data_IF_830988244358
#
_entry.id   IF_830988244358
#
_cell.length_a   1.000
_cell.length_b   1.000
_cell.length_c   1.000
_cell.angle_alpha   90.00
_cell.angle_beta   90.00
_cell.angle_gamma   90.00
#
_symmetry.space_group_name_H-M   'P 1'
#
loop_
_entity.id
_entity.type
_entity.pdbx_description
1 polymer ?
#
# COMPACT_ATOMS: atom_id res chain seq x y z
N UNK A 1 18.22 24.43 -39.67
CA UNK A 1 16.33 24.31 -39.00
C UNK A 1 17.13 23.30 -37.65
N UNK A 2 16.68 24.14 -36.88
CA UNK A 2 16.90 23.38 -35.12
C UNK A 2 15.96 22.50 -34.68
N UNK A 3 16.21 21.33 -34.75
CA UNK A 3 15.28 20.42 -33.96
C UNK A 3 15.04 21.14 -32.46
N UNK A 4 13.84 22.13 -32.19
CA UNK A 4 12.97 22.55 -30.95
C UNK A 4 13.47 21.09 -29.68
N UNK A 5 14.39 21.41 -29.10
CA UNK A 5 14.09 20.42 -27.72
C UNK A 5 13.03 20.86 -27.14
N UNK A 6 11.89 20.45 -26.59
CA UNK A 6 10.68 20.59 -26.01
C UNK A 6 11.28 20.43 -24.78
N UNK A 7 11.62 21.49 -23.97
CA UNK A 7 11.87 21.32 -22.71
C UNK A 7 10.39 21.42 -22.24
N UNK A 8 9.57 19.88 -21.28
CA UNK A 8 9.18 20.09 -20.15
C UNK A 8 10.18 19.84 -18.35
N UNK A 9 10.56 20.91 -18.19
CA UNK A 9 10.57 21.38 -16.95
C UNK A 9 9.18 21.24 -16.07
N UNK A 10 8.73 20.43 -14.74
CA UNK A 10 8.07 20.52 -13.77
C UNK A 10 7.30 19.60 -13.70
N UNK A 11 8.08 18.38 -12.49
CA UNK A 11 7.05 18.16 -11.60
C UNK A 11 6.02 17.12 -11.86
N UNK A 12 6.01 16.16 -13.01
CA UNK A 12 5.18 15.18 -13.38
C UNK A 12 5.49 14.48 -12.09
N UNK A 13 4.18 14.52 -11.27
CA UNK A 13 4.03 13.53 -9.63
C UNK A 13 4.22 12.22 -10.71
N UNK A 14 5.20 11.59 -9.94
CA UNK A 14 5.57 10.17 -10.81
C UNK A 14 4.78 9.25 -9.59
N UNK A 15 3.59 8.36 -10.99
CA UNK A 15 3.09 8.26 -10.52
C UNK A 15 3.37 6.69 -9.87
N UNK A 16 3.19 6.17 -8.69
CA UNK A 16 4.06 5.64 -8.55
C UNK A 16 3.40 3.88 -8.37
N UNK A 17 3.68 2.90 -8.77
CA UNK A 17 3.25 1.63 -9.08
C UNK A 17 2.15 1.71 -8.04
N UNK A 18 0.87 0.63 -7.74
CA UNK A 18 0.09 0.47 -6.80
C UNK A 18 0.91 -0.68 -5.97
N UNK A 19 1.56 -1.58 -6.39
CA UNK A 19 2.27 -2.38 -5.61
C UNK A 19 3.35 -1.92 -4.77
N UNK A 20 4.19 -1.23 -4.89
CA UNK A 20 5.04 -0.28 -4.43
C UNK A 20 4.12 0.78 -3.10
N UNK A 21 2.98 0.76 -3.41
CA UNK A 21 2.05 1.16 -2.18
C UNK A 21 1.94 0.19 -0.91
N UNK A 22 1.70 -1.04 -1.32
CA UNK A 22 1.01 -2.37 -0.33
C UNK A 22 2.01 -2.42 1.03
N UNK A 23 3.20 -2.04 1.09
CA UNK A 23 3.74 -2.11 2.32
C UNK A 23 3.52 -0.61 2.97
N UNK A 24 3.74 0.12 2.24
CA UNK A 24 3.46 1.24 3.31
C UNK A 24 1.87 1.25 3.73
N UNK A 25 0.76 1.05 2.83
CA UNK A 25 -0.39 0.73 3.25
C UNK A 25 -0.75 -0.17 4.77
N UNK A 26 0.32 -1.50 4.44
CA UNK A 26 0.20 -2.36 5.58
C UNK A 26 1.32 -2.01 6.56
N UNK A 27 2.02 -0.91 6.75
CA UNK A 27 2.49 -0.36 7.88
C UNK A 27 1.57 0.56 8.67
N UNK A 28 0.85 1.62 7.82
CA UNK A 28 -0.20 2.10 8.40
C UNK A 28 -0.80 1.51 9.15
N UNK A 29 -1.72 0.71 8.25
CA UNK A 29 -2.93 -0.30 9.09
C UNK A 29 -2.26 -0.89 10.66
N UNK A 30 -0.90 -1.42 10.72
CA UNK A 30 -0.46 -1.79 11.47
C UNK A 30 0.22 -0.71 12.93
N UNK A 31 0.14 0.33 12.35
CA UNK A 31 0.40 1.43 13.53
C UNK A 31 -0.89 1.65 14.07
N UNK A 32 -2.28 1.80 13.28
CA UNK A 32 -3.71 1.77 13.59
C UNK A 32 -4.10 1.37 14.61
N UNK A 33 -3.87 -0.39 14.39
CA UNK A 33 -4.07 -1.29 15.03
C UNK A 33 -2.92 -1.26 16.47
N UNK A 34 -2.12 -0.52 16.61
CA UNK A 34 -1.39 -0.92 17.87
C UNK A 34 -1.56 -0.09 18.59
N UNK A 35 -2.33 1.88 18.17
CA UNK A 35 -2.61 2.58 18.66
C UNK A 35 -3.79 2.57 19.49
N UNK A 36 -4.82 1.77 18.64
CA UNK A 36 -5.80 1.40 19.13
C UNK A 36 -6.06 0.33 20.18
N UNK A 37 -5.10 -0.46 20.24
CA UNK A 37 -4.56 -1.36 21.49
C UNK A 37 -4.10 -0.85 22.54
N UNK A 38 -3.32 -0.10 22.32
CA UNK A 38 -2.45 1.49 23.36
C UNK A 38 -3.70 2.05 24.18
N UNK A 39 -4.33 2.93 23.71
CA UNK A 39 -5.49 3.48 23.81
C UNK A 39 -6.82 2.81 24.77
N UNK A 40 -7.01 1.67 24.41
CA UNK A 40 -8.12 0.52 25.21
C UNK A 40 -7.03 0.15 26.06
N UNK A 41 -5.94 -0.24 26.36
CA UNK A 41 -5.25 -0.67 27.65
C UNK A 41 -4.77 0.59 28.57
N UNK A 42 -4.90 2.34 28.14
CA UNK A 42 -4.48 3.48 28.96
C UNK A 42 -6.07 3.46 29.36
N UNK A 43 -7.01 2.98 28.87
CA UNK A 43 -8.60 3.20 29.03
C UNK A 43 -8.85 2.74 30.81
N UNK A 44 -8.22 1.15 30.71
CA UNK A 44 -8.52 0.73 31.95
C UNK A 44 -7.40 1.30 33.26
N UNK A 45 -6.26 1.80 32.27
CA UNK A 45 -4.91 2.63 33.39
C UNK A 45 -5.54 3.94 34.31
N UNK A 46 -6.24 4.42 33.44
CA UNK A 46 -7.22 5.53 34.13
C UNK A 46 -8.40 5.39 34.33
N UNK A 47 -9.06 4.56 34.71
CA UNK A 47 -10.27 3.34 35.47
C UNK A 47 -11.53 4.46 34.12
N UNK A 48 -11.73 4.51 33.28
CA UNK A 48 -12.37 4.66 32.15
C UNK A 48 -13.34 3.71 31.94
N UNK A 49 -12.69 2.58 31.55
CA UNK A 49 -13.31 1.03 31.20
C UNK A 49 -12.39 0.30 32.38
N UNK A 50 -13.32 -0.96 32.57
CA UNK A 50 -13.42 -2.06 33.72
C UNK A 50 -12.47 -3.00 33.44
N UNK A 51 -12.42 -3.45 31.85
CA UNK A 51 -11.72 -4.81 31.44
C UNK A 51 -11.47 -4.20 30.09
N UNK A 52 -9.95 -4.49 29.77
CA UNK A 52 -9.20 -4.08 28.39
C UNK A 52 -9.76 -4.89 27.39
N UNK A 53 -10.46 -6.16 26.88
CA UNK A 53 -11.09 -6.75 25.77
C UNK A 53 -12.26 -6.24 25.63
N UNK A 54 -13.02 -5.59 26.02
CA UNK A 54 -14.59 -4.89 26.09
C UNK A 54 -13.75 -3.59 25.36
N UNK A 55 -13.11 -2.79 26.13
CA UNK A 55 -12.33 -1.11 26.03
C UNK A 55 -11.59 -2.10 24.20
N UNK A 56 -10.89 -2.40 23.70
CA UNK A 56 -10.08 -3.05 22.94
C UNK A 56 -11.28 -3.08 21.52
N UNK A 57 -12.23 -4.00 21.65
CA UNK A 57 -13.13 -4.01 21.16
C UNK A 57 -13.79 -2.99 20.64
N UNK A 58 -14.42 -2.00 21.84
CA UNK A 58 -15.27 -0.42 21.36
C UNK A 58 -14.12 0.44 20.15
N UNK A 59 -12.79 0.47 20.85
CA UNK A 59 -11.67 1.11 20.03
C UNK A 59 -12.02 0.39 18.89
N UNK A 60 -12.00 -0.82 18.60
CA UNK A 60 -11.98 -1.16 17.10
C UNK A 60 -13.01 -1.09 16.22
N UNK A 61 -14.48 -1.05 16.99
CA UNK A 61 -15.53 -0.66 16.25
C UNK A 61 -15.43 0.71 15.67
N UNK A 62 -15.12 1.50 16.47
CA UNK A 62 -15.12 2.91 16.28
C UNK A 62 -13.76 3.51 15.41
N UNK A 63 -12.53 2.82 15.18
CA UNK A 63 -11.59 3.60 14.13
C UNK A 63 -10.55 2.32 13.30
N UNK A 64 -11.00 0.71 13.63
CA UNK A 64 -11.09 -0.24 12.88
C UNK A 64 -11.75 -0.64 11.80
N UNK A 65 -12.96 0.35 11.69
CA UNK A 65 -14.28 -0.17 11.36
C UNK A 65 -14.16 -0.78 9.82
N UNK A 66 -13.88 -2.13 9.35
CA UNK A 66 -14.16 -3.01 7.72
C UNK A 66 -15.48 -2.41 7.03
N UNK A 67 -15.47 -2.11 5.51
CA UNK A 67 -16.54 -1.78 5.50
C UNK A 67 -17.09 -0.35 4.92
N UNK A 68 -16.63 0.89 5.84
CA UNK A 68 -17.36 1.82 5.62
C UNK A 68 -16.26 2.85 5.17
N UNK A 69 -16.74 4.25 5.02
CA UNK A 69 -16.20 5.20 4.25
C UNK A 69 -15.12 5.85 5.36
N UNK A 70 -14.28 4.64 5.95
CA UNK A 70 -13.37 5.05 6.96
C UNK A 70 -11.91 4.96 6.34
N UNK A 71 -10.92 6.00 6.63
CA UNK A 71 -9.40 5.73 5.87
C UNK A 71 -9.17 4.66 6.33
N UNK A 72 -9.11 3.96 7.33
CA UNK A 72 -8.50 2.45 7.55
C UNK A 72 -9.80 1.72 6.42
N UNK A 73 -10.72 1.37 6.19
CA UNK A 73 -11.57 0.59 5.32
C UNK A 73 -10.57 0.59 4.19
N UNK A 74 -10.74 2.30 3.59
CA UNK A 74 -10.16 2.80 2.27
C UNK A 74 -8.72 2.16 2.02
N UNK A 75 -7.86 1.92 3.09
CA UNK A 75 -6.63 1.54 2.87
C UNK A 75 -6.63 0.27 2.76
N UNK A 76 -7.22 -0.77 3.41
CA UNK A 76 -7.62 -1.99 3.50
C UNK A 76 -7.80 -2.32 1.78
N UNK A 77 -8.53 -2.15 1.30
CA UNK A 77 -9.02 -2.33 -0.29
C UNK A 77 -7.98 -1.76 -1.15
N UNK A 78 -7.15 -0.37 -1.04
CA UNK A 78 -6.26 -0.36 -1.72
C UNK A 78 -5.36 -0.94 -1.91
N UNK A 79 -4.71 -1.58 -0.38
CA UNK A 79 -4.04 -2.81 -0.31
C UNK A 79 -3.82 -3.96 -0.74
N UNK A 80 -5.17 -4.59 -0.94
CA UNK A 80 -6.15 -5.45 -1.86
C UNK A 80 -5.76 -5.40 -3.30
N UNK A 81 -5.97 -4.44 -3.43
CA UNK A 81 -6.27 -3.88 -4.93
C UNK A 81 -4.98 -4.06 -5.51
N UNK A 82 -3.72 -3.00 -4.94
CA UNK A 82 -2.24 -3.38 -5.15
C UNK A 82 -1.19 -5.12 -5.39
N UNK A 83 -2.07 -5.67 -4.25
CA UNK A 83 -1.93 -6.63 -4.07
C UNK A 83 -2.33 -7.92 -5.37
N UNK A 84 -3.66 -7.49 -5.83
CA UNK A 84 -3.85 -8.25 -6.59
C UNK A 84 -3.51 -7.21 -8.23
N UNK A 85 -3.07 -6.31 -8.72
CA UNK A 85 -2.18 -5.73 -9.67
C UNK A 85 -0.97 -6.33 -9.69
N UNK A 86 -0.28 -6.76 -8.31
CA UNK A 86 1.25 -7.27 -8.30
C UNK A 86 1.00 -9.14 -8.83
N UNK A 87 0.07 -9.56 -8.47
CA UNK A 87 -0.55 -10.95 -8.75
C UNK A 87 -0.54 -11.52 -9.92
N UNK A 88 -1.80 -10.69 -10.68
CA UNK A 88 -1.82 -10.60 -12.16
C UNK A 88 -1.19 -9.88 -13.14
N UNK A 89 -0.57 -8.63 -12.14
CA UNK A 89 0.38 -8.55 -13.51
C UNK A 89 1.72 -9.08 -13.45
N UNK A 90 2.45 -9.30 -14.52
CA UNK A 90 3.70 -9.65 -15.05
C UNK A 90 4.57 -8.85 -14.30
N UNK A 91 5.34 -8.86 -13.20
CA UNK A 91 6.26 -7.38 -12.83
C UNK A 91 7.44 -7.97 -14.04
N UNK A 92 7.80 -6.67 -14.04
CA UNK A 92 8.98 -7.00 -14.85
C UNK A 92 9.98 -7.99 -14.83
N UNK A 93 9.89 -8.87 -15.53
CA UNK A 93 10.34 -10.33 -15.49
C UNK A 93 10.69 -10.64 -17.03
N UNK A 94 11.86 -12.10 -17.38
CA UNK A 94 12.27 -12.22 -18.69
C UNK A 94 11.10 -13.43 -18.89
N UNK A 95 10.30 -12.82 -20.09
CA UNK A 95 9.86 -14.29 -20.59
C UNK A 95 10.62 -14.73 -21.48
N UNK A 96 10.96 -16.33 -20.84
CA UNK A 96 11.89 -17.45 -22.02
C UNK A 96 11.04 -18.07 -22.80
N UNK A 97 11.08 -17.57 -24.00
CA UNK A 97 10.31 -18.49 -24.68
C UNK A 97 11.17 -20.02 -24.47
N UNK A 98 10.05 -21.31 -24.07
CA UNK A 98 11.29 -22.99 -24.31
C UNK A 98 11.61 -22.94 -25.57
N UNK A 99 10.89 -22.43 -26.89
CA UNK A 99 11.97 -23.25 -27.94
C UNK A 99 13.40 -22.32 -28.44
N UNK A 100 13.90 -20.88 -28.20
CA UNK A 100 14.79 -20.12 -28.69
C UNK A 100 15.75 -19.61 -27.18
N UNK A 101 14.82 -20.05 -26.23
CA UNK A 101 16.11 -19.41 -25.06
C UNK A 101 16.15 -17.55 -25.12
N UNK A 102 15.17 -17.06 -26.49
CA UNK A 102 15.53 -15.28 -26.08
C UNK A 102 14.36 -14.95 -25.09
N UNK A 103 15.02 -13.82 -24.45
CA UNK A 103 15.07 -13.06 -23.33
C UNK A 103 14.30 -12.03 -23.75
N UNK A 104 13.06 -11.63 -23.87
CA UNK A 104 12.46 -10.06 -23.92
C UNK A 104 12.23 -9.47 -23.17
N UNK A 105 12.60 -8.56 -22.85
CA UNK A 105 12.81 -7.54 -21.55
C UNK A 105 12.07 -6.38 -21.82
N UNK A 106 11.07 -5.98 -20.94
CA UNK A 106 9.96 -5.03 -21.11
C UNK A 106 10.95 -3.36 -21.23
N UNK A 107 12.18 -2.84 -20.48
CA UNK A 107 13.09 -2.23 -20.58
C UNK A 107 14.19 -2.36 -21.02
N UNK A 108 14.14 -1.20 -22.10
CA UNK A 108 15.52 -0.72 -22.87
C UNK A 108 16.90 -0.44 -21.63
N UNK A 109 17.34 -1.48 -21.30
CA UNK A 109 18.82 -1.66 -20.73
C UNK A 109 19.36 -0.16 -21.54
N UNK A 110 19.54 0.84 -20.53
CA UNK A 110 20.59 2.06 -20.62
C UNK A 110 22.00 1.21 -20.68
N UNK A 111 22.33 1.09 -22.15
CA UNK A 111 23.70 0.61 -22.05
C UNK A 111 24.57 1.63 -21.60
N UNK A 112 25.59 1.67 -20.68
CA UNK A 112 26.36 2.34 -20.20
C UNK A 112 27.62 2.84 -21.70
#
# INVERSE_FOLDING_TARGET
MGIRQDATSGNAQKLSEAAAFTPKLSAYIKMGQLLVAERALLAVEIDEADFPAYALEEMQNRFMTKNSRSPISWSLKLRAYGKAVKDNMTSLGYIMWPDDNEILSYKKCASR
#
